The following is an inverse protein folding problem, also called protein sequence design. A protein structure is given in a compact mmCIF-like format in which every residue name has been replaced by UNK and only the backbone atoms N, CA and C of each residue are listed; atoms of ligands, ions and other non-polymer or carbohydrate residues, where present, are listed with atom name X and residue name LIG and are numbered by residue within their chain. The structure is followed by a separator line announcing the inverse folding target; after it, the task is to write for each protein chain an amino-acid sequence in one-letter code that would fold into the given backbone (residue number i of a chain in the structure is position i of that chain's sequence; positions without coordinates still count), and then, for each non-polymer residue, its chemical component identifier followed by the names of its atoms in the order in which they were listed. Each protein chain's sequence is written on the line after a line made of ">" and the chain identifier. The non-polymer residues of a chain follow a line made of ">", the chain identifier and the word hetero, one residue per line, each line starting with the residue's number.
data_IF_289472321205
#
_entry.id   IF_289472321205
#
_cell.length_a   1.000
_cell.length_b   1.000
_cell.length_c   1.000
_cell.angle_alpha   90.00
_cell.angle_beta   90.00
_cell.angle_gamma   90.00
#
_symmetry.space_group_name_H-M   'P 1'
#
loop_
_entity.id
_entity.type
_entity.pdbx_description
1 polymer ?
#
# COMPACT_ATOMS: atom_id res chain seq x y z
N UNK A 1 -24.69 2.96 -24.67
CA UNK A 1 -26.00 2.89 -24.08
C UNK A 1 -26.75 4.21 -24.01
N UNK A 2 -28.31 4.38 -24.58
CA UNK A 2 -28.72 5.73 -24.41
C UNK A 2 -29.08 5.28 -22.75
N UNK A 3 -28.67 6.42 -22.19
CA UNK A 3 -29.64 6.05 -20.84
C UNK A 3 -30.35 7.83 -20.79
N UNK A 4 -31.30 7.86 -20.34
CA UNK A 4 -32.24 9.18 -19.71
C UNK A 4 -32.26 9.35 -18.59
N UNK A 5 -31.69 10.59 -18.33
CA UNK A 5 -31.38 10.96 -16.67
C UNK A 5 -32.90 11.35 -16.19
N UNK A 6 -34.33 11.62 -16.93
CA UNK A 6 -35.64 12.28 -16.47
C UNK A 6 -36.53 11.49 -17.33
N UNK A 7 -36.50 9.83 -17.13
CA UNK A 7 -37.79 9.18 -18.18
C UNK A 7 -39.42 9.83 -17.91
N UNK A 8 -39.16 10.40 -16.54
CA UNK A 8 -40.44 10.65 -16.73
C UNK A 8 -41.10 12.01 -17.59
N UNK A 9 -39.63 12.85 -18.54
CA UNK A 9 -40.72 13.87 -18.78
C UNK A 9 -40.73 13.01 -20.86
N UNK A 10 -40.57 11.64 -20.65
CA UNK A 10 -41.20 11.07 -22.16
C UNK A 10 -42.99 11.23 -21.95
N UNK A 11 -43.48 11.10 -20.84
CA UNK A 11 -44.68 12.01 -20.81
C UNK A 11 -45.27 12.82 -21.07
N UNK A 12 -44.26 13.85 -21.80
CA UNK A 12 -44.92 15.17 -22.70
C UNK A 12 -45.09 14.35 -23.64
N UNK A 13 -44.55 13.59 -24.11
CA UNK A 13 -45.18 13.34 -25.73
C UNK A 13 -47.05 12.74 -25.70
N UNK A 14 -47.23 12.47 -24.62
CA UNK A 14 -48.58 12.43 -24.26
C UNK A 14 -49.70 13.77 -24.74
N UNK A 15 -48.98 14.80 -24.33
CA UNK A 15 -49.20 16.50 -25.29
C UNK A 15 -49.58 16.58 -26.57
N UNK A 16 -49.12 15.36 -27.50
CA UNK A 16 -49.43 15.75 -29.04
C UNK A 16 -50.64 15.32 -28.83
N UNK A 17 -51.42 14.63 -27.96
CA UNK A 17 -52.71 14.35 -28.20
C UNK A 17 -53.84 15.68 -28.90
N UNK A 18 -53.28 16.30 -27.89
CA UNK A 18 -54.12 17.77 -28.05
C UNK A 18 -54.13 18.15 -29.54
N UNK A 19 -52.98 18.65 -30.25
CA UNK A 19 -52.80 19.39 -31.38
C UNK A 19 -53.67 18.51 -32.44
N UNK A 20 -53.59 16.88 -31.87
CA UNK A 20 -54.21 15.78 -32.97
C UNK A 20 -55.45 16.00 -32.82
N UNK A 21 -56.22 15.97 -31.93
CA UNK A 21 -57.57 16.46 -30.74
C UNK A 21 -58.24 17.36 -31.97
N UNK A 22 -57.57 18.69 -31.74
CA UNK A 22 -58.12 20.00 -32.47
C UNK A 22 -58.17 19.93 -33.47
N UNK A 23 -57.54 19.17 -34.45
CA UNK A 23 -57.45 19.29 -35.55
C UNK A 23 -58.60 18.01 -36.06
N UNK A 24 -58.61 17.09 -35.74
CA UNK A 24 -59.51 16.28 -35.68
C UNK A 24 -61.33 17.18 -35.69
N UNK A 25 -60.97 18.07 -34.71
CA UNK A 25 -62.30 19.01 -34.31
C UNK A 25 -62.67 19.99 -35.44
N UNK A 26 -61.70 20.23 -36.39
CA UNK A 26 -61.78 21.54 -36.95
C UNK A 26 -62.33 21.17 -38.84
N UNK A 27 -63.90 20.89 -38.53
CA UNK A 27 -64.69 20.37 -39.37
C UNK A 27 -64.74 22.23 -40.34
N UNK A 28 -64.49 21.94 -41.59
CA UNK A 28 -64.68 22.94 -42.58
C UNK A 28 -66.00 23.55 -42.39
N UNK A 29 -66.55 24.95 -42.12
CA UNK A 29 -67.68 25.45 -41.81
C UNK A 29 -68.20 26.00 -43.40
N UNK A 30 -68.97 25.09 -44.39
CA UNK A 30 -69.18 25.52 -45.68
C UNK A 30 -69.48 26.62 -46.08
N UNK A 31 -68.80 27.53 -47.11
CA UNK A 31 -68.82 28.67 -47.94
C UNK A 31 -70.11 28.90 -47.96
N UNK A 32 -71.29 30.00 -47.16
CA UNK A 32 -72.43 30.10 -47.85
C UNK A 32 -72.30 31.10 -49.12
N UNK A 33 -72.46 30.58 -50.52
CA UNK A 33 -72.23 31.17 -51.96
C UNK A 33 -74.16 32.18 -51.83
N UNK A 34 -73.94 33.11 -52.10
CA UNK A 34 -75.16 33.71 -52.16
C UNK A 34 -75.86 34.06 -53.25
N UNK A 35 -76.41 33.65 -53.44
CA UNK A 35 -77.28 33.03 -55.66
C UNK A 35 -78.40 33.96 -54.81
N UNK A 36 -78.65 34.42 -56.27
CA UNK A 36 -80.28 35.52 -56.44
C UNK A 36 -81.52 34.70 -56.44
N UNK A 37 -81.90 33.18 -56.48
CA UNK A 37 -83.20 33.16 -56.60
C UNK A 37 -82.89 31.53 -55.97
N UNK A 38 -83.85 31.19 -55.29
CA UNK A 38 -84.15 29.61 -54.73
C UNK A 38 -85.15 28.74 -55.54
N UNK A 39 -85.73 29.75 -56.15
CA UNK A 39 -87.34 29.04 -56.60
C UNK A 39 -86.69 27.55 -57.56
N UNK A 40 -85.23 27.58 -57.91
CA UNK A 40 -84.99 26.23 -58.78
C UNK A 40 -84.22 25.26 -58.15
N UNK A 41 -84.40 25.34 -57.31
CA UNK A 41 -83.73 24.35 -56.45
C UNK A 41 -84.43 23.08 -55.52
N UNK A 42 -85.02 22.05 -56.68
CA UNK A 42 -85.91 21.15 -56.01
C UNK A 42 -85.22 20.57 -54.90
N UNK A 43 -85.97 19.87 -53.77
CA UNK A 43 -85.57 19.42 -52.76
C UNK A 43 -84.63 17.99 -53.00
N UNK A 44 -83.31 18.84 -53.15
CA UNK A 44 -81.82 17.85 -53.39
C UNK A 44 -81.63 17.00 -52.09
N UNK A 45 -81.59 15.58 -52.12
CA UNK A 45 -81.03 15.28 -50.68
C UNK A 45 -79.83 15.72 -50.60
N UNK A 46 -79.60 16.44 -48.82
CA UNK A 46 -78.43 16.55 -48.13
C UNK A 46 -77.28 16.07 -48.44
N UNK A 47 -76.63 16.10 -49.24
CA UNK A 47 -75.74 15.56 -49.43
C UNK A 47 -74.74 15.82 -48.28
N UNK A 48 -74.32 14.99 -47.33
CA UNK A 48 -73.34 14.95 -46.39
C UNK A 48 -72.19 14.83 -46.55
N UNK A 49 -72.06 16.21 -46.27
CA UNK A 49 -70.98 16.81 -46.86
C UNK A 49 -69.43 16.77 -45.46
N UNK A 50 -69.64 15.32 -45.18
CA UNK A 50 -68.46 15.01 -44.10
C UNK A 50 -67.26 14.22 -44.97
N UNK A 51 -66.53 15.28 -45.46
CA UNK A 51 -65.30 15.19 -46.24
C UNK A 51 -64.56 15.91 -45.69
N UNK A 52 -63.67 14.76 -44.45
CA UNK A 52 -62.57 15.11 -43.64
C UNK A 52 -61.71 15.23 -44.68
N UNK A 53 -61.80 16.17 -45.07
CA UNK A 53 -60.30 16.34 -46.05
C UNK A 53 -59.34 17.32 -45.02
N UNK A 54 -58.44 16.56 -44.42
CA UNK A 54 -57.17 17.12 -43.19
C UNK A 54 -56.51 18.12 -44.51
N UNK A 55 -56.82 18.95 -44.67
CA UNK A 55 -55.79 20.17 -45.08
C UNK A 55 -54.90 20.73 -44.26
N UNK A 56 -53.73 21.07 -44.48
CA UNK A 56 -52.70 21.31 -43.61
C UNK A 56 -52.44 20.06 -43.14
N UNK A 57 -51.29 19.25 -43.59
CA UNK A 57 -50.78 17.73 -42.82
C UNK A 57 -49.35 18.92 -42.58
N UNK A 58 -48.70 18.78 -43.45
CA UNK A 58 -47.28 19.29 -42.84
C UNK A 58 -47.20 20.62 -42.04
N UNK A 59 -48.06 21.43 -41.48
CA UNK A 59 -48.07 22.65 -40.30
C UNK A 59 -48.45 21.47 -39.05
N UNK A 60 -49.35 20.54 -39.26
CA UNK A 60 -49.49 19.21 -38.04
C UNK A 60 -48.38 18.52 -37.55
N UNK A 61 -47.53 17.90 -38.81
CA UNK A 61 -46.41 17.33 -38.46
C UNK A 61 -45.09 18.20 -37.68
N UNK A 62 -45.19 19.53 -38.05
CA UNK A 62 -44.18 20.78 -37.71
C UNK A 62 -44.57 20.98 -35.91
N UNK A 63 -45.97 21.44 -35.60
CA UNK A 63 -46.28 21.11 -34.40
C UNK A 63 -45.76 19.83 -33.20
N UNK A 64 -46.12 18.87 -34.09
CA UNK A 64 -45.97 17.61 -33.30
C UNK A 64 -44.36 17.12 -33.29
N UNK A 65 -43.68 17.51 -33.99
CA UNK A 65 -42.07 17.56 -34.09
C UNK A 65 -41.40 18.57 -33.08
N UNK A 66 -42.02 19.86 -33.13
CA UNK A 66 -41.95 20.47 -31.74
C UNK A 66 -41.51 20.08 -30.56
N UNK A 67 -43.05 19.80 -30.39
CA UNK A 67 -43.22 19.53 -29.01
C UNK A 67 -42.32 17.74 -28.80
N UNK A 68 -42.07 16.96 -29.85
CA UNK A 68 -40.87 15.72 -29.34
C UNK A 68 -39.90 16.00 -29.46
N UNK A 69 -39.03 17.56 -30.36
CA UNK A 69 -37.96 18.12 -30.32
C UNK A 69 -37.72 18.74 -28.48
N UNK A 70 -39.06 19.47 -28.14
CA UNK A 70 -38.41 19.73 -26.60
C UNK A 70 -39.02 18.47 -25.45
N UNK A 71 -39.67 17.13 -26.04
CA UNK A 71 -39.39 16.37 -24.63
C UNK A 71 -37.98 15.62 -24.72
N UNK A 72 -37.49 15.34 -26.10
CA UNK A 72 -36.21 14.86 -26.03
C UNK A 72 -35.05 15.85 -25.73
N UNK A 73 -35.07 17.23 -25.70
CA UNK A 73 -34.00 18.32 -25.14
C UNK A 73 -34.19 18.06 -23.34
N UNK A 74 -35.64 17.98 -22.57
CA UNK A 74 -35.69 17.64 -21.39
C UNK A 74 -35.27 16.50 -21.06
N UNK A 75 -35.46 15.27 -21.37
CA UNK A 75 -34.57 13.97 -21.55
C UNK A 75 -32.63 13.65 -21.44
N UNK A 76 -32.75 14.92 -21.83
CA UNK A 76 -30.96 14.99 -21.81
C UNK A 76 -30.50 13.79 -22.01
N UNK A 77 -30.68 13.11 -23.36
CA UNK A 77 -30.03 11.79 -23.91
C UNK A 77 -28.52 12.18 -24.44
N UNK A 78 -27.95 11.61 -23.40
CA UNK A 78 -25.64 11.64 -23.35
C UNK A 78 -25.80 10.33 -23.43
N UNK A 79 -24.84 10.09 -24.72
CA UNK A 79 -24.45 8.87 -25.29
C UNK A 79 -23.11 8.75 -24.20
N UNK A 80 -23.36 7.54 -23.10
CA UNK A 80 -22.81 6.56 -22.35
C UNK A 80 -21.96 5.65 -23.46
N UNK A 81 -20.79 6.30 -23.49
CA UNK A 81 -19.55 5.17 -24.24
C UNK A 81 -19.55 4.42 -22.55
N UNK A 82 -19.99 2.86 -22.11
CA UNK A 82 -19.66 2.36 -21.70
C UNK A 82 -18.24 1.84 -22.45
N UNK A 83 -17.01 2.42 -21.92
CA UNK A 83 -15.75 1.27 -22.21
C UNK A 83 -16.31 0.05 -21.15
N UNK A 84 -16.96 -0.76 -22.11
CA UNK A 84 -16.74 -2.39 -21.19
C UNK A 84 -16.19 -2.53 -21.15
N UNK A 85 -15.31 -2.83 -19.60
CA UNK A 85 -13.80 -3.54 -19.31
C UNK A 85 -14.27 -4.97 -19.97
N UNK A 86 -13.20 -5.03 -20.58
CA UNK A 86 -12.58 -6.21 -20.94
C UNK A 86 -12.91 -7.17 -19.70
N UNK A 87 -13.80 -8.51 -19.85
CA UNK A 87 -14.28 -9.21 -19.04
C UNK A 87 -12.75 -9.43 -18.00
N UNK A 88 -12.64 -8.68 -17.05
CA UNK A 88 -11.47 -8.77 -16.25
C UNK A 88 -11.26 -10.48 -15.56
N UNK A 89 -10.68 -11.28 -16.43
CA UNK A 89 -10.15 -12.40 -15.79
C UNK A 89 -10.06 -12.83 -14.04
N UNK A 90 -9.09 -11.39 -13.72
CA UNK A 90 -9.34 -10.78 -12.24
C UNK A 90 -8.91 -9.55 -12.04
N UNK A 91 -8.77 -9.54 -10.82
CA UNK A 91 -8.26 -8.29 -10.02
C UNK A 91 -6.57 -8.55 -10.07
N UNK A 92 -6.38 -7.32 -9.69
CA UNK A 92 -4.93 -6.80 -9.23
C UNK A 92 -5.24 -5.80 -8.31
N UNK A 93 -4.70 -5.93 -7.02
CA UNK A 93 -4.36 -5.78 -5.73
C UNK A 93 -3.01 -5.41 -5.27
N UNK A 94 -2.86 -3.30 -5.88
CA UNK A 94 -1.33 -3.56 -5.44
C UNK A 94 -1.56 -2.16 -4.03
N UNK A 95 -0.64 -2.17 -3.11
CA UNK A 95 -0.88 -1.48 -1.69
C UNK A 95 -0.23 0.16 -2.36
N UNK A 96 -0.89 1.08 -1.64
CA UNK A 96 -1.35 2.37 -1.81
C UNK A 96 0.37 2.88 -1.56
N UNK A 97 0.55 2.67 -0.43
CA UNK A 97 2.21 3.18 0.64
C UNK A 97 2.50 2.06 0.91
N UNK A 98 4.27 1.89 0.09
CA UNK A 98 4.43 2.41 -0.91
C UNK A 98 4.43 1.89 -1.95
N UNK A 99 3.62 2.41 -2.73
CA UNK A 99 3.18 1.59 -4.29
C UNK A 99 4.20 1.89 -4.93
N UNK A 100 5.07 2.09 -5.28
CA UNK A 100 6.32 2.12 -6.28
C UNK A 100 7.21 1.24 -6.21
N UNK A 101 8.16 1.13 -4.66
CA UNK A 101 8.14 -0.04 -4.30
C UNK A 101 8.09 -1.21 -4.63
N UNK A 102 6.68 -1.62 -4.32
CA UNK A 102 5.73 -2.76 -4.28
C UNK A 102 5.71 -3.26 -6.08
N UNK A 103 5.58 -1.90 -7.12
CA UNK A 103 5.23 -2.19 -8.31
C UNK A 103 6.68 -2.75 -8.75
N UNK A 104 7.85 -1.75 -8.23
CA UNK A 104 9.30 -2.76 -8.72
C UNK A 104 9.92 -3.69 -8.67
N UNK A 105 9.42 -4.03 -7.29
CA UNK A 105 9.78 -5.80 -6.89
C UNK A 105 8.76 -6.66 -7.73
N UNK A 106 7.51 -6.25 -8.35
CA UNK A 106 6.83 -7.37 -8.98
C UNK A 106 6.50 -7.10 -10.60
N UNK A 107 6.97 -6.16 -10.74
CA UNK A 107 6.88 -4.96 -12.52
C UNK A 107 6.69 -6.58 -13.57
N UNK A 108 7.36 -7.72 -13.46
CA UNK A 108 7.68 -8.66 -14.38
C UNK A 108 6.11 -9.59 -13.82
N UNK A 109 5.89 -9.60 -12.96
CA UNK A 109 4.42 -10.09 -12.83
C UNK A 109 3.09 -9.42 -13.15
N UNK A 110 3.12 -8.24 -12.30
CA UNK A 110 1.70 -7.27 -12.82
C UNK A 110 2.05 -6.94 -13.95
N UNK A 111 3.13 -6.74 -14.88
CA UNK A 111 3.16 -6.40 -16.63
C UNK A 111 2.67 -7.89 -16.71
N UNK A 112 2.91 -9.08 -16.71
CA UNK A 112 2.45 -10.33 -17.15
C UNK A 112 0.39 -10.16 -16.88
N UNK A 113 0.49 -10.02 -15.81
CA UNK A 113 -0.84 -10.25 -15.29
C UNK A 113 -2.05 -9.03 -16.04
N UNK A 114 -1.65 -7.43 -16.36
CA UNK A 114 -1.87 -6.33 -16.83
C UNK A 114 -2.19 -6.97 -18.58
N UNK A 115 -0.97 -7.73 -19.19
CA UNK A 115 -1.21 -8.31 -20.73
C UNK A 115 -2.20 -8.99 -20.46
N UNK A 116 -2.44 -10.18 -19.61
CA UNK A 116 -3.59 -11.06 -19.39
C UNK A 116 -4.95 -10.56 -19.40
N UNK A 117 -4.96 -9.41 -19.11
CA UNK A 117 -6.57 -8.85 -19.32
C UNK A 117 -7.05 -8.64 -17.87
N UNK A 118 -6.11 -8.37 -16.43
CA UNK A 118 -6.26 -8.43 -15.28
C UNK A 118 -6.27 -6.26 -15.22
N UNK A 119 -7.12 -6.22 -14.40
CA UNK A 119 -7.54 -4.96 -13.85
C UNK A 119 -7.18 -4.65 -13.39
N UNK A 120 -6.43 -3.46 -12.74
CA UNK A 120 -5.52 -2.67 -11.49
C UNK A 120 -5.67 -1.98 -10.71
N UNK A 121 -6.45 -2.16 -9.48
CA UNK A 121 -6.80 -1.70 -8.43
C UNK A 121 -5.83 -1.41 -7.51
N UNK A 122 -5.99 -0.11 -6.87
CA UNK A 122 -5.27 0.34 -5.50
C UNK A 122 -6.04 -0.32 -4.43
N UNK A 123 -5.16 -0.95 -3.05
CA UNK A 123 -5.59 -1.52 -1.94
C UNK A 123 -5.85 -0.51 -1.24
N UNK A 124 -7.00 0.54 -1.13
CA UNK A 124 -8.15 0.94 -0.66
C UNK A 124 -8.87 1.06 -0.41
N UNK A 125 -10.02 1.79 0.67
CA UNK A 125 -11.40 1.09 1.19
C UNK A 125 -12.37 1.41 -0.17
N UNK A 126 -11.76 2.11 -0.91
CA UNK A 126 -13.15 2.17 -2.75
C UNK A 126 -12.32 1.55 -3.55
N UNK A 127 -11.52 0.82 -3.52
CA UNK A 127 -10.57 -0.21 -4.88
C UNK A 127 -10.45 0.28 -5.80
N UNK A 128 -10.38 1.56 -6.08
CA UNK A 128 -10.35 2.19 -7.52
C UNK A 128 -9.49 1.52 -8.67
N UNK A 129 -9.91 1.60 -9.47
CA UNK A 129 -9.26 0.97 -10.98
C UNK A 129 -8.62 2.33 -11.59
N UNK A 130 -7.02 2.03 -11.32
CA UNK A 130 -6.39 2.91 -11.52
C UNK A 130 -5.24 2.52 -12.86
N UNK A 131 -4.57 3.03 -13.67
CA UNK A 131 -4.20 2.74 -14.95
C UNK A 131 -2.21 3.09 -14.51
N UNK A 132 -1.41 2.27 -15.02
CA UNK A 132 -0.10 1.87 -14.16
C UNK A 132 0.80 3.24 -14.22
N UNK A 133 0.16 4.44 -15.47
CA UNK A 133 1.13 5.91 -15.35
C UNK A 133 0.16 6.67 -14.23
N UNK A 134 -0.64 6.60 -13.75
CA UNK A 134 -1.83 7.37 -12.67
C UNK A 134 -0.75 6.79 -11.45
N UNK A 135 -0.68 5.79 -11.46
CA UNK A 135 0.18 4.87 -9.74
C UNK A 135 1.51 5.36 -9.57
N UNK A 136 2.34 5.88 -10.89
CA UNK A 136 3.74 6.34 -10.76
C UNK A 136 3.76 7.27 -10.97
N UNK A 137 2.75 8.47 -10.44
CA UNK A 137 2.39 10.21 -10.37
C UNK A 137 2.89 10.09 -8.69
N UNK A 138 3.76 10.90 -8.26
CA UNK A 138 3.99 10.65 -7.10
C UNK A 138 2.61 11.28 -6.28
N UNK A 139 1.53 11.23 -6.46
CA UNK A 139 0.44 12.00 -5.68
C UNK A 139 0.03 10.96 -4.33
N UNK A 140 1.08 10.83 -3.49
CA UNK A 140 0.66 10.39 -2.21
C UNK A 140 0.14 11.09 -1.60
N UNK A 141 -1.40 10.93 -1.73
CA UNK A 141 -2.60 11.31 -0.62
C UNK A 141 -2.08 10.90 0.68
N UNK A 142 -1.63 11.38 1.58
CA UNK A 142 -1.69 10.75 2.77
C UNK A 142 -3.02 10.46 3.43
N UNK A 143 -3.29 8.97 3.07
CA UNK A 143 -4.28 8.84 4.03
C UNK A 143 -3.89 7.67 5.05
N UNK A 144 -4.96 7.84 5.86
CA UNK A 144 -4.89 6.92 7.14
C UNK A 144 -4.42 6.06 6.87
N UNK A 145 -3.46 5.17 7.58
CA UNK A 145 -2.98 3.74 7.26
C UNK A 145 -4.01 2.56 7.94
N UNK A 146 -4.95 2.14 7.11
CA UNK A 146 -5.58 1.25 7.41
C UNK A 146 -5.16 -0.14 7.49
N UNK A 147 -5.32 -1.53 8.55
CA UNK A 147 -4.56 -2.73 8.14
C UNK A 147 -4.89 -3.46 7.01
N UNK A 148 -4.59 -4.28 6.49
CA UNK A 148 -4.75 -4.92 5.18
C UNK A 148 -6.11 -5.81 5.81
N UNK A 149 -6.23 -6.60 6.99
CA UNK A 149 -7.04 -7.81 7.52
C UNK A 149 -8.73 -6.84 7.19
N UNK A 150 -9.18 -5.88 7.62
CA UNK A 150 -10.37 -4.56 7.17
C UNK A 150 -10.87 -4.70 5.83
N UNK A 151 -9.64 -4.13 5.14
CA UNK A 151 -9.70 -4.41 3.89
C UNK A 151 -9.82 -5.21 2.88
N UNK A 152 -8.97 -6.27 3.48
CA UNK A 152 -10.06 -7.48 2.40
C UNK A 152 -10.74 -8.10 3.00
N UNK A 153 -11.76 -8.38 4.21
CA UNK A 153 -13.09 -8.17 4.08
C UNK A 153 -13.81 -7.11 3.66
N UNK A 154 -13.86 -6.18 3.64
CA UNK A 154 -14.42 -5.02 2.42
C UNK A 154 -14.18 -5.45 1.13
N UNK A 155 -13.53 -6.02 0.62
CA UNK A 155 -13.26 -6.51 -1.07
C UNK A 155 -14.09 -8.07 -0.93
N UNK A 156 -13.84 -8.71 -0.27
CA UNK A 156 -15.35 -9.90 -0.07
C UNK A 156 -16.45 -9.29 -0.79
N UNK A 157 -17.11 -7.82 0.28
CA UNK A 157 -18.41 -7.18 -0.35
C UNK A 157 -18.84 -7.12 -1.64
N UNK A 158 -17.47 -6.19 -2.19
CA UNK A 158 -17.63 -5.91 -3.72
C UNK A 158 -17.47 -6.83 -4.58
N UNK A 159 -16.51 -7.77 -4.84
CA UNK A 159 -16.28 -8.80 -5.83
C UNK A 159 -17.30 -9.83 -5.95
N UNK A 160 -17.69 -10.59 -7.20
CA UNK A 160 -18.13 -11.34 -7.28
C UNK A 160 -17.46 -12.97 -6.74
N UNK A 161 -18.32 -13.31 -6.28
CA UNK A 161 -17.92 -14.81 -5.73
C UNK A 161 -16.72 -15.81 -6.99
N UNK A 162 -15.78 -16.42 -6.48
CA UNK A 162 -14.79 -16.65 -7.46
C UNK A 162 -14.29 -15.94 -8.07
N UNK A 163 -14.12 -14.55 -7.81
CA UNK A 163 -12.97 -14.06 -8.84
C UNK A 163 -11.19 -14.22 -8.62
N UNK A 164 -10.23 -14.65 -9.24
CA UNK A 164 -9.45 -14.56 -8.89
C UNK A 164 -8.35 -13.32 -8.63
N UNK A 165 -7.78 -12.99 -7.39
CA UNK A 165 -8.00 -11.60 -6.83
C UNK A 165 -6.04 -12.00 -6.74
N UNK A 166 -5.45 -11.29 -7.42
CA UNK A 166 -3.79 -10.65 -6.93
C UNK A 166 -3.22 -10.13 -5.84
N UNK A 167 -3.00 -10.25 -4.96
CA UNK A 167 -2.93 -8.78 -3.68
C UNK A 167 -0.76 -8.71 -3.91
N UNK A 168 -0.97 -8.11 -4.26
CA UNK A 168 0.82 -7.25 -4.35
C UNK A 168 0.65 -6.15 -2.56
N UNK A 169 1.78 -6.64 -1.26
CA UNK A 169 1.60 -5.85 -0.31
C UNK A 169 3.55 -5.94 -0.04
N UNK A 170 3.65 -5.07 0.68
CA UNK A 170 5.13 -5.21 2.00
C UNK A 170 4.81 -5.49 2.67
N UNK A 171 5.29 -6.11 3.46
CA UNK A 171 5.19 -7.05 4.74
C UNK A 171 6.01 -6.65 6.62
N UNK A 172 5.28 -5.37 6.07
CA UNK A 172 5.66 -3.92 7.33
C UNK A 172 4.32 -4.52 8.69
N UNK A 173 4.96 -4.81 9.41
CA UNK A 173 4.26 -5.33 10.79
C UNK A 173 2.73 -3.93 11.11
N UNK A 174 3.27 -3.07 11.20
CA UNK A 174 1.85 -1.98 10.95
C UNK A 174 0.93 -1.89 10.25
N UNK A 175 0.77 -3.14 9.15
CA UNK A 175 -0.64 -3.31 8.57
C UNK A 175 -1.31 -4.49 9.30
N UNK A 176 -0.40 -5.01 9.89
CA UNK A 176 -0.97 -7.03 10.40
C UNK A 176 -1.67 -6.90 11.54
N UNK A 177 -2.07 -5.33 12.42
CA UNK A 177 -2.04 -5.85 13.76
C UNK A 177 -3.43 -6.06 13.94
N UNK A 178 -4.17 -6.14 12.95
CA UNK A 178 -5.91 -6.78 13.16
C UNK A 178 -5.86 -8.57 13.21
N UNK A 179 -6.96 -8.88 13.69
CA UNK A 179 -7.23 -10.45 13.75
C UNK A 179 -7.30 -10.12 12.88
N UNK A 180 -6.79 -11.56 11.76
CA UNK A 180 -7.14 -12.20 10.71
C UNK A 180 -8.70 -12.96 10.60
N UNK A 181 -9.60 -12.27 9.69
CA UNK A 181 -10.84 -12.41 9.51
C UNK A 181 -10.83 -13.89 8.32
N UNK A 182 -11.82 -14.71 8.71
CA UNK A 182 -12.30 -15.62 7.41
C UNK A 182 -12.68 -15.22 6.45
N UNK A 183 -11.91 -15.51 4.99
CA UNK A 183 -12.35 -14.63 3.77
C UNK A 183 -12.18 -16.15 3.07
N UNK A 184 -13.50 -15.68 2.30
CA UNK A 184 -14.24 -16.33 0.92
C UNK A 184 -13.67 -15.99 -0.41
N UNK A 185 -12.39 -15.43 -0.47
CA UNK A 185 -11.98 -14.92 -1.44
C UNK A 185 -10.99 -15.72 -2.36
N UNK A 186 -11.07 -16.19 -4.17
CA UNK A 186 -9.77 -16.80 -4.15
C UNK A 186 -8.61 -15.73 -4.45
N UNK A 187 -7.85 -15.69 -3.50
CA UNK A 187 -6.72 -14.53 -2.91
C UNK A 187 -5.55 -15.47 -3.08
N UNK A 188 -4.25 -14.66 -4.30
CA UNK A 188 -3.28 -14.82 -4.28
C UNK A 188 -2.36 -13.81 -4.00
N UNK A 189 -2.03 -13.84 -2.46
CA UNK A 189 -1.24 -12.94 -1.65
C UNK A 189 0.51 -12.97 -1.54
N UNK A 190 1.05 -12.06 -2.24
CA UNK A 190 2.71 -11.81 -2.08
C UNK A 190 2.88 -10.90 -1.72
N UNK A 191 3.90 -11.15 -0.78
CA UNK A 191 4.58 -9.73 0.07
C UNK A 191 5.45 -10.19 0.04
N UNK A 192 6.28 -8.59 0.08
CA UNK A 192 7.83 -8.44 -0.46
C UNK A 192 8.31 -7.20 1.34
N UNK A 193 9.71 -7.57 1.82
CA UNK A 193 10.19 -6.80 2.92
C UNK A 193 10.67 -5.75 2.31
N UNK A 194 10.10 -4.44 2.33
CA UNK A 194 10.92 -3.53 2.20
C UNK A 194 12.17 -2.93 2.71
N UNK A 195 13.26 -2.94 2.24
CA UNK A 195 14.36 -1.78 3.36
C UNK A 195 13.65 -0.64 4.35
N UNK A 196 13.40 -1.08 5.60
CA UNK A 196 12.97 -0.97 6.65
C UNK A 196 14.28 -0.38 7.35
N UNK A 197 13.94 0.33 8.40
CA UNK A 197 14.64 0.73 9.72
C UNK A 197 16.49 -0.15 9.37
N UNK A 198 16.97 0.30 9.65
CA UNK A 198 18.71 0.16 9.30
C UNK A 198 19.07 0.36 10.55
N UNK A 199 19.27 -0.58 11.97
CA UNK A 199 20.11 0.12 13.21
C UNK A 199 21.20 -0.45 12.66
N UNK A 200 21.78 0.53 13.42
CA UNK A 200 23.69 0.82 13.73
C UNK A 200 23.71 0.64 15.11
N UNK A 201 24.63 0.14 15.97
CA UNK A 201 24.95 0.55 17.10
C UNK A 201 26.71 -0.45 17.24
N UNK A 202 27.39 -0.03 18.38
CA UNK A 202 28.80 -0.29 18.69
C UNK A 202 28.16 -1.20 19.74
N UNK A 203 28.16 -2.33 19.73
CA UNK A 203 27.98 -3.69 20.56
C UNK A 203 29.29 -3.65 21.65
N UNK A 204 30.50 -3.41 21.11
CA UNK A 204 31.61 -3.17 22.52
C UNK A 204 32.82 -2.89 21.56
N UNK A 205 33.40 -2.05 22.36
CA UNK A 205 34.84 -1.49 22.17
C UNK A 205 35.94 -1.57 22.79
N UNK A 206 37.36 -2.23 22.64
CA UNK A 206 38.38 -2.11 23.56
C UNK A 206 39.43 -1.88 22.87
N UNK A 207 40.51 -1.82 23.73
CA UNK A 207 41.99 -1.20 23.32
C UNK A 207 42.72 -2.50 22.74
N UNK A 208 43.37 -2.65 21.51
CA UNK A 208 44.58 -3.49 21.31
C UNK A 208 45.63 -3.98 21.91
N UNK A 209 46.10 -4.19 21.80
CA UNK A 209 47.58 -5.12 22.20
C UNK A 209 48.73 -3.48 21.34
N UNK A 210 48.44 -3.24 20.36
CA UNK A 210 48.86 -1.79 19.59
C UNK A 210 48.68 -0.57 19.65
N UNK A 211 47.62 -0.17 20.66
CA UNK A 211 47.01 1.16 21.44
C UNK A 211 46.07 1.12 20.63
N UNK A 212 45.92 0.49 19.14
CA UNK A 212 44.24 1.05 18.70
C UNK A 212 43.35 0.37 19.36
N UNK A 213 42.07 1.13 19.30
CA UNK A 213 40.68 1.11 19.57
C UNK A 213 40.28 0.09 18.65
N UNK A 214 39.94 -1.57 18.36
CA UNK A 214 38.60 -2.26 17.77
C UNK A 214 37.37 -2.07 18.55
N UNK A 215 36.58 -1.68 17.93
CA UNK A 215 34.89 -2.10 17.72
C UNK A 215 34.28 -3.20 17.21
N UNK A 216 33.64 -3.46 17.72
CA UNK A 216 32.08 -4.33 17.14
C UNK A 216 31.42 -3.75 16.78
N UNK A 217 30.57 -3.44 15.89
CA UNK A 217 29.91 -2.56 15.19
C UNK A 217 28.88 -3.76 14.64
N UNK A 218 27.40 -3.65 15.03
CA UNK A 218 26.16 -4.36 14.85
C UNK A 218 25.24 -3.71 13.47
N UNK A 219 24.97 -4.15 13.15
CA UNK A 219 24.21 -4.05 11.44
C UNK A 219 23.23 -4.33 11.65
N UNK A 220 21.92 -4.22 11.66
CA UNK A 220 20.17 -4.95 11.91
C UNK A 220 19.87 -4.28 10.63
N UNK A 221 19.92 -5.43 9.73
CA UNK A 221 18.49 -5.30 8.23
C UNK A 221 17.47 -6.07 8.71
N UNK A 222 16.00 -6.16 7.72
CA UNK A 222 15.05 -6.88 7.69
C UNK A 222 15.45 -8.43 7.57
N UNK A 223 16.64 -8.82 6.82
CA UNK A 223 17.35 -9.76 6.14
C UNK A 223 17.93 -10.34 7.28
N UNK A 224 18.24 -9.95 8.36
CA UNK A 224 19.26 -10.02 9.20
C UNK A 224 20.06 -9.41 10.20
N UNK A 225 20.66 -9.47 11.07
CA UNK A 225 22.05 -9.00 11.80
C UNK A 225 23.17 -9.71 11.40
N UNK A 226 24.16 -8.43 11.38
CA UNK A 226 25.55 -8.48 10.84
C UNK A 226 26.50 -7.75 11.97
N UNK A 227 27.59 -8.70 12.44
CA UNK A 227 28.65 -7.96 12.93
C UNK A 227 29.60 -7.72 12.14
N UNK A 228 30.58 -6.76 12.37
CA UNK A 228 31.93 -6.02 11.51
C UNK A 228 32.87 -5.82 12.54
N UNK A 229 33.77 -5.62 12.55
CA UNK A 229 35.22 -5.02 13.51
C UNK A 229 36.01 -4.16 12.83
N UNK A 230 35.86 -3.01 12.73
CA UNK A 230 36.42 -1.55 12.89
C UNK A 230 37.16 -1.34 13.56
N UNK A 231 38.63 -1.17 12.90
CA UNK A 231 40.25 -0.33 14.03
C UNK A 231 40.13 0.42 13.74
N UNK A 232 40.29 1.56 14.71
CA UNK A 232 40.70 3.04 14.86
C UNK A 232 41.98 2.88 15.47
N UNK A 233 42.54 4.09 14.65
CA UNK A 233 44.30 4.42 15.16
C UNK A 233 43.67 5.79 16.21
N UNK A 234 44.08 5.93 17.06
CA UNK A 234 43.86 7.46 18.12
C UNK A 234 44.37 8.42 17.18
N UNK A 235 45.22 8.82 16.23
CA UNK A 235 45.29 9.72 15.48
C UNK A 235 44.35 10.27 14.06
N UNK A 236 43.78 9.23 14.06
CA UNK A 236 43.31 8.59 12.41
C UNK A 236 41.69 9.54 12.90
N UNK A 237 40.88 10.17 11.84
CA UNK A 237 40.37 10.98 12.01
C UNK A 237 39.06 10.52 11.05
N UNK A 238 38.28 9.27 11.66
CA UNK A 238 37.16 8.64 11.10
C UNK A 238 36.36 9.47 10.56
N UNK A 239 35.80 8.88 9.25
CA UNK A 239 34.61 10.02 9.13
C UNK A 239 33.17 9.16 9.68
N UNK A 240 33.21 8.01 10.10
CA UNK A 240 31.81 7.36 11.02
C UNK A 240 31.67 7.36 12.43
N UNK A 241 33.07 7.48 12.85
CA UNK A 241 32.96 7.45 14.59
C UNK A 241 33.76 8.43 14.90
N UNK A 242 33.06 8.88 16.11
CA UNK A 242 33.85 9.97 17.42
C UNK A 242 34.43 9.23 18.30
N UNK A 243 35.62 9.72 18.72
CA UNK A 243 36.19 8.93 19.75
C UNK A 243 36.93 10.43 20.69
N UNK A 244 36.18 10.07 21.94
CA UNK A 244 36.31 11.15 22.78
C UNK A 244 36.80 10.64 23.91
N UNK A 245 37.80 11.56 24.77
CA UNK A 245 38.33 11.10 26.03
C UNK A 245 37.88 12.05 27.23
N UNK A 246 37.03 11.21 28.03
CA UNK A 246 36.43 12.45 29.37
C UNK A 246 37.10 11.44 30.45
N UNK A 247 37.50 12.56 31.46
CA UNK A 247 37.86 11.45 32.49
C UNK A 247 38.86 10.14 33.00
N UNK A 248 39.45 10.66 31.92
CA UNK A 248 40.26 9.11 31.22
C UNK A 248 40.21 7.98 30.42
N UNK A 249 39.04 7.86 30.36
CA UNK A 249 38.28 7.10 29.96
C UNK A 249 37.52 7.25 28.53
N UNK A 250 38.26 6.66 27.13
CA UNK A 250 37.83 6.68 26.36
C UNK A 250 36.31 6.40 26.00
N UNK A 251 36.07 7.01 25.18
CA UNK A 251 34.45 6.64 24.53
C UNK A 251 34.59 6.88 23.17
N UNK A 252 33.74 5.69 22.43
CA UNK A 252 33.24 6.03 21.29
C UNK A 252 31.81 6.09 20.82
N UNK A 253 31.25 6.78 19.98
CA UNK A 253 30.37 7.32 19.10
C UNK A 253 30.05 6.82 17.65
N UNK A 254 29.29 6.57 17.09
CA UNK A 254 28.63 6.60 15.78
C UNK A 254 28.14 8.21 15.28
N UNK A 255 28.89 9.09 14.34
CA UNK A 255 28.50 10.24 13.81
C UNK A 255 26.76 9.72 13.74
N UNK A 256 26.19 10.83 13.69
CA UNK A 256 24.75 11.30 13.78
C UNK A 256 23.48 10.05 13.92
N UNK A 257 24.16 9.18 15.23
CA UNK A 257 23.77 8.30 15.64
C UNK A 257 22.72 8.64 17.08
N UNK A 258 21.80 8.16 17.72
CA UNK A 258 20.73 8.13 19.37
C UNK A 258 21.48 7.53 19.92
N UNK A 259 22.38 6.25 19.54
CA UNK A 259 23.28 5.71 20.88
C UNK A 259 23.78 6.37 21.58
N UNK A 260 23.82 6.32 22.80
CA UNK A 260 24.85 6.97 23.42
C UNK A 260 26.61 6.49 23.55
N UNK A 261 27.47 6.84 23.94
CA UNK A 261 28.75 6.56 23.72
C UNK A 261 29.42 5.39 24.25
N UNK A 262 30.22 4.72 23.86
CA UNK A 262 30.37 3.35 24.40
C UNK A 262 31.27 3.95 24.73
N UNK A 263 31.74 2.95 26.55
CA UNK A 263 33.02 2.85 26.89
C UNK A 263 33.78 2.13 26.06
N UNK A 264 34.92 2.31 26.00
CA UNK A 264 36.40 1.46 25.35
C UNK A 264 36.85 0.95 26.50
N UNK A 265 37.17 -0.57 26.49
CA UNK A 265 37.12 -1.06 27.56
C UNK A 265 39.13 -1.45 27.59
N UNK A 266 39.86 -1.21 29.00
CA UNK A 266 40.83 -0.50 29.19
C UNK A 266 41.29 -1.88 29.52
N UNK A 267 40.24 -2.54 30.54
CA UNK A 267 41.11 -3.86 30.91
C UNK A 267 41.83 -5.16 30.44
N UNK A 268 42.24 -5.03 31.31
CA UNK A 268 43.12 -6.97 31.24
C UNK A 268 42.10 -8.13 31.17
N UNK A 269 41.71 -8.66 30.49
CA UNK A 269 40.87 -10.14 30.51
C UNK A 269 42.11 -11.01 31.07
N UNK A 270 41.84 -11.89 32.53
CA UNK A 270 42.51 -12.33 33.05
C UNK A 270 41.92 -14.06 33.17
N UNK A 271 42.54 -14.70 32.50
CA UNK A 271 41.80 -16.44 32.54
C UNK A 271 42.66 -17.15 33.31
N UNK A 272 41.90 -17.95 34.20
CA UNK A 272 42.65 -19.26 34.62
C UNK A 272 42.44 -20.74 34.33
N UNK A 273 43.50 -21.07 34.10
CA UNK A 273 42.98 -22.84 33.64
C UNK A 273 43.38 -23.78 34.87
N UNK A 274 42.20 -24.17 35.41
CA UNK A 274 42.65 -25.09 36.45
C UNK A 274 42.69 -26.45 35.52
N UNK A 275 44.10 -27.37 35.78
CA UNK A 275 44.58 -28.17 35.10
C UNK A 275 45.03 -29.66 36.21
N UNK A 276 44.41 -29.69 37.13
CA UNK A 276 44.93 -30.63 38.33
C UNK A 276 44.53 -31.89 38.05
N UNK A 277 43.72 -32.56 36.83
CA UNK A 277 43.83 -34.03 36.76
C UNK A 277 43.72 -34.08 35.86
N UNK A 278 43.60 -33.01 34.47
CA UNK A 278 43.46 -32.63 33.10
C UNK A 278 44.50 -31.91 32.55
N UNK A 279 45.72 -32.51 32.65
CA UNK A 279 46.80 -31.86 32.60
C UNK A 279 47.11 -31.69 30.49
N UNK A 280 46.51 -32.39 30.31
CA UNK A 280 46.38 -32.75 28.34
C UNK A 280 45.12 -31.57 28.19
N UNK A 281 44.20 -31.82 28.53
CA UNK A 281 42.99 -30.80 28.31
C UNK A 281 43.20 -29.73 28.16
N UNK A 282 43.83 -28.91 29.55
CA UNK A 282 44.52 -27.54 29.59
C UNK A 282 45.32 -27.40 28.75
N UNK A 283 46.31 -27.96 27.91
CA UNK A 283 46.85 -27.72 26.96
C UNK A 283 46.26 -27.31 25.73
N UNK A 284 45.12 -27.96 25.45
CA UNK A 284 43.94 -27.83 24.49
C UNK A 284 43.39 -26.83 24.39
N UNK A 285 42.56 -26.51 26.00
CA UNK A 285 42.12 -24.88 25.85
C UNK A 285 43.12 -23.93 25.80
N UNK A 286 44.48 -23.91 26.59
CA UNK A 286 45.76 -22.91 26.62
C UNK A 286 45.87 -22.92 24.84
N UNK A 287 45.92 -23.48 24.10
CA UNK A 287 45.96 -23.54 22.61
C UNK A 287 44.97 -22.58 22.27
N UNK A 288 43.64 -23.30 22.26
CA UNK A 288 42.17 -22.50 21.91
C UNK A 288 42.01 -20.90 22.47
N UNK A 289 42.47 -20.86 23.67
CA UNK A 289 42.83 -19.36 24.21
C UNK A 289 43.41 -18.08 23.41
N UNK A 290 44.60 -18.98 23.57
CA UNK A 290 46.05 -18.18 22.79
C UNK A 290 45.42 -17.73 21.38
N UNK A 291 44.70 -18.72 20.22
CA UNK A 291 44.13 -18.48 19.12
C UNK A 291 42.88 -17.41 19.57
N UNK A 292 42.37 -17.42 20.15
CA UNK A 292 41.35 -16.25 20.81
C UNK A 292 42.00 -15.29 20.54
N UNK A 293 43.24 -14.94 21.39
CA UNK A 293 43.42 -13.78 21.89
C UNK A 293 44.56 -13.69 20.52
N UNK A 294 44.89 -13.87 19.93
CA UNK A 294 45.79 -13.63 18.46
C UNK A 294 44.44 -13.35 17.44
N UNK A 295 43.43 -13.73 17.18
CA UNK A 295 41.92 -13.19 16.48
C UNK A 295 41.37 -12.19 16.94
N UNK A 296 41.45 -11.65 18.35
CA UNK A 296 40.53 -10.92 19.34
C UNK A 296 41.60 -9.72 19.01
N UNK A 297 43.09 -9.72 18.96
CA UNK A 297 43.91 -8.59 19.58
C UNK A 297 43.50 -7.99 20.75
N UNK A 298 42.76 -8.70 21.56
CA UNK A 298 42.40 -7.61 23.17
C UNK A 298 43.53 -8.27 23.93
N UNK A 299 43.69 -7.47 25.12
CA UNK A 299 45.05 -7.41 26.24
C UNK A 299 44.32 -8.99 26.95
N UNK A 300 44.70 -9.99 26.83
CA UNK A 300 44.70 -11.07 27.41
C UNK A 300 45.42 -11.91 28.28
N UNK A 301 45.47 -12.16 29.44
CA UNK A 301 46.54 -13.32 30.53
C UNK A 301 46.20 -14.26 30.60
N UNK A 302 46.96 -15.55 29.86
CA UNK A 302 46.60 -16.69 30.53
C UNK A 302 47.00 -17.12 31.06
N UNK A 303 46.83 -17.64 32.44
CA UNK A 303 47.57 -18.39 33.95
C UNK A 303 46.97 -20.06 33.91
N UNK A 304 48.05 -20.78 34.23
CA UNK A 304 47.58 -22.29 34.58
C UNK A 304 47.85 -22.13 36.25
N UNK A 305 46.36 -22.70 36.95
CA UNK A 305 46.47 -23.02 38.20
C UNK A 305 46.25 -25.02 38.55
N UNK A 306 47.08 -25.20 39.83
CA UNK A 306 47.24 -26.47 39.60
C UNK A 306 46.32 -26.19 41.24
N UNK A 307 46.15 -25.35 42.18
CA UNK A 307 45.40 -25.01 43.31
C UNK A 307 44.00 -24.62 43.16
N UNK A 308 43.25 -25.61 44.26
CA UNK A 308 41.78 -24.98 44.04
C UNK A 308 41.68 -24.37 45.07
N UNK A 309 42.33 -24.01 46.06
CA UNK A 309 41.85 -23.07 47.13
C UNK A 309 42.41 -21.58 46.65
N UNK A 310 43.15 -21.19 45.59
CA UNK A 310 43.54 -20.00 44.38
C UNK A 310 41.93 -19.72 44.07
N UNK A 311 41.42 -20.75 43.23
CA UNK A 311 40.22 -20.69 42.43
C UNK A 311 39.14 -20.11 43.54
N UNK A 312 38.89 -20.33 44.49
CA UNK A 312 37.99 -19.77 45.14
C UNK A 312 38.43 -18.78 46.22
N UNK A 313 39.59 -18.39 46.28
CA UNK A 313 39.49 -16.99 47.03
C UNK A 313 39.47 -15.41 45.79
N UNK A 314 39.68 -15.92 44.34
CA UNK A 314 39.08 -15.32 42.91
C UNK A 314 37.90 -15.18 43.32
N UNK A 315 37.07 -16.87 43.42
CA UNK A 315 35.65 -16.44 43.49
C UNK A 315 35.27 -16.14 44.22
N UNK A 316 35.66 -15.83 46.00
CA UNK A 316 35.03 -15.27 47.12
C UNK A 316 35.46 -13.49 47.09
N UNK A 317 36.47 -13.26 46.33
CA UNK A 317 36.63 -11.27 46.51
C UNK A 317 35.79 -11.22 45.01
N UNK A 318 35.33 -11.65 44.30
CA UNK A 318 34.38 -11.05 43.24
C UNK A 318 32.77 -11.57 44.07
N UNK A 319 32.82 -12.05 44.95
CA UNK A 319 31.51 -11.97 45.16
C UNK A 319 31.33 -10.85 46.55
N UNK A 320 32.22 -10.85 47.12
CA UNK A 320 32.66 -9.60 48.67
C UNK A 320 32.49 -8.12 47.55
N UNK A 321 32.87 -8.04 46.20
CA UNK A 321 32.54 -6.98 45.67
C UNK A 321 31.18 -6.52 45.23
N UNK A 322 30.65 -7.21 44.70
CA UNK A 322 29.31 -8.05 44.49
C UNK A 322 27.94 -7.54 45.64
N UNK A 323 28.91 -8.20 47.10
CA UNK A 323 27.68 -8.02 48.25
C UNK A 323 28.09 -6.48 48.73
N UNK A 324 29.05 -6.01 48.45
CA UNK A 324 28.94 -4.51 48.63
C UNK A 324 28.26 -3.17 47.93
N UNK A 325 27.73 -3.75 46.47
CA UNK A 325 26.76 -2.98 45.63
C UNK A 325 25.68 -3.51 46.06
N UNK A 326 25.06 -4.61 46.47
CA UNK A 326 23.89 -4.91 46.62
C UNK A 326 23.43 -5.11 48.41
N UNK A 327 23.58 -3.51 48.48
CA UNK A 327 22.36 -3.28 50.14
C UNK A 327 23.58 -3.19 51.25
N UNK A 328 23.10 -2.35 51.95
CA UNK A 328 22.45 -0.86 51.70
C UNK A 328 22.92 0.43 51.51
#
# INVERSE_FOLDING_TARGET
>A
MLQLTNPLWLWAIAGIIVPVLIHLWHIKTGRTLKIGSIALLGESARQSSRSFRVTDWPLLLLRCLLLLLLAFLLTEPYWQKLLKPAPAKGWILVEKTPVKEVYQHFKPKIDSLLKRGYELHLLDTSFKAVKLAEILKDTVLQQKQVGYWPLLKSLEQKIPQKTKVYLFTSKQLQHFKSKKPLLNLNLLWQTFTPADSVSTWIQNAYFTATDSIRAIVGNSKPGGTSFSTVNLQSANRNARFNVTIEGGRAFISIKNNTQQAVVVDTSTLKISIYQHNFAADANYLSAALQAVKKFSDRKMKIVYTACYTLVRSLYRNTWKQLSNFILP
#
